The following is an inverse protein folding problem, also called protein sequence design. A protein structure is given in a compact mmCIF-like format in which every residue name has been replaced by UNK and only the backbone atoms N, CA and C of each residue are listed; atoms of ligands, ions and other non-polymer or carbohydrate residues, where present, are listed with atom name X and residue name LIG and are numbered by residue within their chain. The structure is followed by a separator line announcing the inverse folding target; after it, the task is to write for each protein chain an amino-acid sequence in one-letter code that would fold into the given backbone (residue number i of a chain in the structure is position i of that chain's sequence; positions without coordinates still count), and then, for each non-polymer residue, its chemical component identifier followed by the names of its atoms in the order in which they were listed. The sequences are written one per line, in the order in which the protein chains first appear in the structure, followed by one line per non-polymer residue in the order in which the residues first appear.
data_IF_219119874251
#
_entry.id   IF_219119874251
#
_cell.length_a   1.000
_cell.length_b   1.000
_cell.length_c   1.000
_cell.angle_alpha   90.00
_cell.angle_beta   90.00
_cell.angle_gamma   90.00
#
_symmetry.space_group_name_H-M   'P 1'
#
loop_
_entity.id
_entity.type
_entity.pdbx_description
1 polymer ?
#
# COMPACT_ATOMS: atom_id res chain seq x y z
N UNK A 1 11.24 -10.41 -9.00
CA UNK A 1 11.45 -8.79 -8.64
C UNK A 1 10.75 -8.79 -7.04
N UNK A 2 11.41 -7.72 -6.54
CA UNK A 2 11.06 -6.81 -5.33
C UNK A 2 9.69 -6.38 -5.37
N UNK A 3 8.56 -6.85 -4.48
CA UNK A 3 7.14 -6.30 -4.77
C UNK A 3 7.19 -4.49 -4.29
N UNK A 4 6.47 -4.15 -4.47
CA UNK A 4 6.18 -2.84 -3.91
C UNK A 4 5.43 -3.04 -2.49
N UNK A 5 6.74 -2.24 -1.75
CA UNK A 5 6.05 -2.93 0.07
C UNK A 5 5.56 -1.49 0.44
N UNK A 6 4.62 -2.05 1.14
CA UNK A 6 3.09 -0.83 1.50
C UNK A 6 3.00 -0.88 3.07
N UNK A 7 3.81 0.09 3.83
CA UNK A 7 3.35 0.23 5.40
C UNK A 7 1.86 0.34 6.25
N UNK A 8 1.39 -0.38 7.14
CA UNK A 8 -0.12 -0.45 7.68
C UNK A 8 0.39 0.03 8.77
N UNK A 9 -0.11 1.13 9.66
CA UNK A 9 -0.31 1.42 10.62
C UNK A 9 -1.64 1.32 11.10
N UNK A 10 -1.99 1.05 12.29
CA UNK A 10 -3.77 1.11 12.67
C UNK A 10 -3.68 1.92 13.57
N UNK A 11 -5.12 2.26 13.50
CA UNK A 11 -4.92 3.38 14.33
C UNK A 11 -6.79 3.05 15.20
N UNK A 12 -7.16 3.87 16.26
CA UNK A 12 -8.74 3.67 16.63
C UNK A 12 -9.84 3.50 15.75
N UNK A 13 -9.92 4.74 14.67
CA UNK A 13 -10.58 5.54 14.04
C UNK A 13 -10.49 4.90 12.47
N UNK A 14 -9.19 3.76 12.02
CA UNK A 14 -8.43 3.77 10.35
C UNK A 14 -7.78 3.31 10.29
N UNK A 15 -6.86 3.09 9.36
CA UNK A 15 -5.51 2.87 8.97
C UNK A 15 -4.68 3.81 8.00
N UNK A 16 -3.43 3.65 8.31
CA UNK A 16 -2.61 4.48 7.72
C UNK A 16 -2.14 3.93 6.51
N UNK A 17 -1.81 4.16 5.67
CA UNK A 17 -0.84 3.66 4.30
C UNK A 17 0.05 4.26 3.81
N UNK A 18 1.29 3.44 3.32
CA UNK A 18 2.89 4.62 3.13
C UNK A 18 3.49 3.73 2.59
N UNK A 19 4.03 4.24 1.39
CA UNK A 19 5.36 3.53 0.74
C UNK A 19 6.59 3.48 1.59
N UNK A 20 6.96 1.97 1.92
CA UNK A 20 8.50 1.54 1.97
C UNK A 20 9.54 2.81 1.45
N UNK A 21 10.27 3.60 1.66
CA UNK A 21 11.12 4.30 1.49
C UNK A 21 12.32 4.05 0.57
N UNK A 22 12.62 2.44 0.26
CA UNK A 22 12.72 2.09 -0.78
C UNK A 22 12.13 1.35 -2.26
N UNK A 23 10.79 1.14 -1.75
CA UNK A 23 9.35 1.30 -3.03
C UNK A 23 9.38 2.22 -3.45
N UNK A 24 9.17 3.78 -2.76
CA UNK A 24 9.49 4.86 -3.23
C UNK A 24 10.42 5.33 -4.31
N UNK A 25 11.72 5.34 -3.14
CA UNK A 25 12.67 5.54 -5.01
C UNK A 25 12.93 4.56 -5.94
N UNK A 26 12.57 3.10 -5.84
CA UNK A 26 12.69 2.74 -7.42
C UNK A 26 11.30 2.90 -8.04
N UNK A 27 10.30 3.26 -7.20
CA UNK A 27 9.28 4.05 -8.20
C UNK A 27 9.71 5.18 -8.58
N UNK A 28 10.26 5.71 -8.32
CA UNK A 28 10.39 7.71 -9.02
C UNK A 28 11.82 7.13 -10.19
N UNK A 29 12.77 6.08 -9.73
CA UNK A 29 13.09 5.63 -11.02
C UNK A 29 13.20 5.10 -12.06
N UNK A 30 11.91 4.51 -12.12
CA UNK A 30 11.22 3.50 -12.85
C UNK A 30 10.23 4.48 -13.84
N UNK A 31 9.68 5.27 -13.34
CA UNK A 31 8.32 5.92 -13.34
C UNK A 31 8.66 7.39 -13.02
N UNK A 32 9.50 8.29 -13.51
CA UNK A 32 9.81 9.31 -13.21
C UNK A 32 8.97 10.81 -13.30
N UNK A 33 8.23 10.53 -13.79
CA UNK A 33 6.19 11.28 -13.71
C UNK A 33 5.41 10.39 -12.48
N UNK A 34 5.53 9.58 -11.88
CA UNK A 34 4.79 9.26 -11.05
C UNK A 34 4.35 10.15 -9.74
N UNK A 35 3.53 10.00 -9.29
CA UNK A 35 2.33 11.04 -8.49
C UNK A 35 2.68 10.29 -7.30
N UNK A 36 3.85 9.80 -6.32
CA UNK A 36 3.52 9.73 -5.67
C UNK A 36 2.90 10.25 -4.65
N UNK A 37 2.50 9.95 -3.34
CA UNK A 37 1.45 10.24 -2.40
C UNK A 37 2.10 10.17 -1.50
N UNK A 38 2.29 11.01 -0.30
CA UNK A 38 2.74 10.59 0.69
C UNK A 38 2.51 9.52 1.91
N UNK A 39 1.23 9.13 1.89
CA UNK A 39 0.01 8.50 2.62
C UNK A 39 -1.12 8.25 2.23
N UNK A 40 -1.71 7.42 2.63
CA UNK A 40 -2.96 7.35 2.23
C UNK A 40 -3.82 6.79 3.15
N UNK A 41 -5.07 7.72 4.36
CA UNK A 41 -6.21 7.20 5.38
C UNK A 41 -6.73 6.42 4.88
N UNK A 42 -7.71 5.34 5.31
CA UNK A 42 -9.01 4.89 5.12
C UNK A 42 -9.30 4.54 6.67
N UNK A 43 -10.28 5.34 7.01
CA UNK A 43 -11.11 5.44 7.80
C UNK A 43 -12.29 3.75 7.94
N UNK A 44 -12.80 3.52 8.68
CA UNK A 44 -13.69 3.07 9.31
C UNK A 44 -14.38 2.94 10.51
N UNK A 45 -15.55 2.87 11.09
CA UNK A 45 -16.41 2.97 12.15
C UNK A 45 -16.21 1.59 13.15
N UNK A 46 -16.37 0.64 12.45
CA UNK A 46 -15.99 -0.26 13.59
C UNK A 46 -14.44 -1.41 13.01
N UNK A 47 -14.45 -2.04 13.81
CA UNK A 47 -13.38 -2.71 13.50
C UNK A 47 -13.42 -4.07 12.60
N UNK A 48 -15.17 -4.44 12.81
CA UNK A 48 -15.94 -5.41 11.57
C UNK A 48 -15.75 -5.08 10.65
N UNK A 49 -16.07 -3.59 10.35
CA UNK A 49 -16.10 -2.83 9.16
C UNK A 49 -14.40 -3.15 8.03
N UNK A 50 -12.98 -2.46 9.04
CA UNK A 50 -11.73 -2.63 8.94
C UNK A 50 -11.41 -4.24 8.48
N UNK A 51 -12.02 -5.49 8.74
CA UNK A 51 -11.69 -6.22 8.38
C UNK A 51 -12.56 -6.93 7.16
N UNK A 52 -13.91 -6.24 6.42
CA UNK A 52 -14.73 -6.84 5.54
C UNK A 52 -14.47 -5.99 4.45
N UNK A 53 -13.89 -4.41 4.56
CA UNK A 53 -13.41 -3.86 3.33
C UNK A 53 -12.05 -3.59 3.02
N UNK A 54 -11.25 -3.43 3.90
CA UNK A 54 -9.67 -3.35 3.27
C UNK A 54 -9.03 -4.14 2.86
N UNK A 55 -9.24 -5.65 2.48
CA UNK A 55 -8.96 -6.25 1.82
C UNK A 55 -9.42 -6.41 -0.19
N UNK A 56 -10.75 -5.50 0.23
CA UNK A 56 -11.17 -4.92 -1.71
C UNK A 56 -10.36 -3.75 -2.20
N UNK A 57 -10.10 -3.31 -0.62
CA UNK A 57 -9.08 -1.55 -1.36
C UNK A 57 -8.03 -1.74 -1.78
N UNK A 58 -7.47 -2.68 -1.64
CA UNK A 58 -5.60 -2.49 -1.32
C UNK A 58 -4.97 -2.27 -3.01
N UNK A 59 -5.86 -2.66 -3.82
CA UNK A 59 -5.29 -2.08 -5.03
C UNK A 59 -5.63 -0.67 -5.36
N UNK A 60 -6.46 -0.12 -5.14
CA UNK A 60 -6.69 0.98 -4.88
C UNK A 60 -5.76 1.54 -3.90
N UNK A 61 -6.00 1.42 -2.59
CA UNK A 61 -4.66 1.94 -2.01
C UNK A 61 -3.43 1.67 -2.57
N UNK A 62 -3.22 0.60 -2.97
CA UNK A 62 -1.57 0.66 -3.58
C UNK A 62 -1.41 2.14 -5.29
N UNK A 63 -2.69 1.95 -5.69
CA UNK A 63 -2.21 3.00 -7.00
C UNK A 63 -2.46 4.16 -6.78
N UNK A 64 -3.16 4.45 -5.71
CA UNK A 64 -2.90 5.69 -4.78
C UNK A 64 -1.97 6.38 -4.45
N UNK A 65 -1.29 5.74 -3.93
CA UNK A 65 0.02 5.59 -3.42
C UNK A 65 1.10 5.46 -4.25
N UNK A 66 1.59 4.63 -4.97
CA UNK A 66 2.22 5.06 -6.27
C UNK A 66 2.19 5.96 -7.51
N UNK A 67 0.85 6.69 -7.59
CA UNK A 67 0.43 7.15 -8.62
C UNK A 67 0.49 6.17 -10.07
N UNK A 68 0.00 4.87 -9.85
CA UNK A 68 0.56 3.73 -11.21
C UNK A 68 -0.84 2.93 -11.31
N UNK A 69 -0.80 2.50 -12.16
CA UNK A 69 -2.33 1.68 -12.60
C UNK A 69 -1.66 0.13 -11.97
N UNK A 70 -2.60 -0.59 -12.29
CA UNK A 70 -2.18 -1.94 -11.41
C UNK A 70 -1.05 -3.30 -12.24
N UNK A 71 -1.17 -2.78 -13.85
CA UNK A 71 -0.46 -3.69 -14.52
C UNK A 71 1.39 -2.75 -14.74
N UNK A 72 1.42 -1.96 -14.30
CA UNK A 72 2.69 -0.72 -13.72
C UNK A 72 2.68 -1.62 -12.29
N UNK A 73 2.07 -1.52 -11.14
CA UNK A 73 2.21 -2.80 -10.52
C UNK A 73 3.10 -3.68 -10.43
N UNK A 74 2.27 -4.04 -11.32
CA UNK A 74 2.41 -6.20 -11.53
C UNK A 74 3.92 -6.27 -12.04
N UNK A 75 4.21 -5.04 -13.08
CA UNK A 75 5.06 -4.84 -13.70
C UNK A 75 6.71 -4.97 -12.61
N UNK A 76 5.87 -4.15 -11.55
CA UNK A 76 7.43 -4.08 -9.99
C UNK A 76 7.61 -5.12 -9.29
N UNK A 77 6.82 -6.48 -10.01
CA UNK A 77 6.26 -7.42 -8.97
C UNK A 77 5.42 -7.44 -8.21
N UNK A 78 4.23 -7.04 -8.54
CA UNK A 78 3.06 -6.24 -7.46
C UNK A 78 3.31 -5.75 -6.34
N UNK A 79 2.56 -6.11 -5.00
CA UNK A 79 2.32 -5.19 -3.74
C UNK A 79 2.75 -5.93 -2.34
N UNK A 80 3.01 -5.56 -1.31
CA UNK A 80 2.47 -6.41 -0.30
C UNK A 80 2.32 -5.57 0.43
N UNK A 81 1.56 -6.13 1.57
CA UNK A 81 1.49 -4.82 2.88
C UNK A 81 1.67 -5.58 3.98
N UNK A 82 2.41 -4.80 5.11
CA UNK A 82 3.31 -5.06 6.10
C UNK A 82 3.06 -4.03 6.98
N UNK A 83 2.54 -4.47 8.21
CA UNK A 83 2.54 -4.24 9.96
C UNK A 83 3.72 -3.80 10.44
N UNK A 84 4.76 -2.91 10.90
CA UNK A 84 5.54 -2.58 11.44
C UNK A 84 5.84 -3.10 12.45
N UNK A 85 4.54 -2.60 13.40
CA UNK A 85 4.49 -2.69 14.71
C UNK A 85 4.23 -4.21 15.25
N UNK A 86 3.43 -5.02 14.18
CA UNK A 86 3.24 -6.43 14.45
C UNK A 86 4.39 -7.48 14.00
N UNK A 87 5.66 -6.63 13.01
CA UNK A 87 6.44 -7.09 12.12
C UNK A 87 5.99 -8.41 11.77
N UNK A 88 4.36 -8.47 10.76
CA UNK A 88 3.76 -9.59 10.13
C UNK A 88 3.59 -9.11 8.65
N UNK A 89 3.70 -9.84 8.04
CA UNK A 89 3.00 -9.52 6.56
C UNK A 89 1.13 -9.56 6.86
N UNK A 90 0.82 -8.61 6.08
CA UNK A 90 -0.95 -8.77 5.97
C UNK A 90 -1.08 -8.97 4.76
N UNK A 91 -0.83 -9.17 3.91
CA UNK A 91 -1.24 -9.68 2.38
C UNK A 91 0.21 -9.38 1.47
N UNK A 92 0.40 -10.39 0.76
CA UNK A 92 0.48 -10.04 -0.93
C UNK A 92 -0.11 -10.19 -1.85
N UNK A 93 -0.28 -9.11 -2.84
CA UNK A 93 -0.50 -8.95 -4.16
C UNK A 93 0.28 -8.91 -5.17
N UNK A 94 -0.27 -10.23 -6.13
CA UNK A 94 0.57 -10.26 -7.40
C UNK A 94 0.08 -9.87 -8.58
#
# INVERSE_FOLDING_TARGET
MDPVLIYVGRQKDGCTYQLHPSSRTRIQKKFPDAHIAPSVFVGYETQSDFEMVHGPLWEQVAQILTGLNLTEIESLGGFKIFDPTTGREVQKVV
#
